data_IF_932760411770
#
_entry.id   IF_932760411770
#
_cell.length_a   1.000
_cell.length_b   1.000
_cell.length_c   1.000
_cell.angle_alpha   90.00
_cell.angle_beta   90.00
_cell.angle_gamma   90.00
#
_symmetry.space_group_name_H-M   'P 1'
#
loop_
_entity.id
_entity.type
_entity.pdbx_description
1 polymer ?
#
# COMPACT_ATOMS: atom_id res chain seq x y z
N UNK A 1 3.73 11.64 6.67
CA UNK A 1 4.69 11.01 7.76
C UNK A 1 4.29 9.81 8.33
N UNK A 2 4.57 9.08 8.17
CA UNK A 2 4.39 7.69 8.88
C UNK A 2 4.08 7.61 9.98
N UNK A 3 3.02 7.00 10.53
CA UNK A 3 2.69 6.94 11.72
C UNK A 3 3.88 5.69 12.60
N UNK A 4 4.46 6.00 13.88
CA UNK A 4 4.94 5.67 14.91
C UNK A 4 4.71 3.75 14.63
N UNK A 5 3.63 3.64 14.93
CA UNK A 5 2.48 2.17 15.21
C UNK A 5 2.58 2.03 13.65
N UNK A 6 2.90 2.56 12.55
CA UNK A 6 2.80 1.65 11.29
C UNK A 6 4.16 0.74 11.18
N UNK A 7 5.15 2.10 11.82
CA UNK A 7 7.04 1.27 11.42
C UNK A 7 7.13 -0.33 11.93
N UNK A 8 6.23 -0.05 13.44
CA UNK A 8 6.93 -0.74 14.50
C UNK A 8 5.80 -2.30 14.05
N UNK A 9 4.50 -1.83 13.02
CA UNK A 9 3.82 -3.20 12.67
C UNK A 9 4.68 -3.72 11.72
N UNK A 10 5.31 -3.02 10.83
CA UNK A 10 5.70 -3.64 9.75
C UNK A 10 7.27 -4.03 9.81
N UNK A 11 7.64 -3.33 11.19
CA UNK A 11 9.20 -3.99 11.48
C UNK A 11 8.84 -5.37 12.09
N UNK A 12 7.60 -5.57 12.53
CA UNK A 12 6.96 -6.99 13.72
C UNK A 12 6.95 -7.89 11.92
N UNK A 13 5.98 -7.26 11.19
CA UNK A 13 5.86 -8.08 10.15
C UNK A 13 6.98 -8.99 9.10
N UNK A 14 8.35 -8.21 8.82
CA UNK A 14 9.45 -8.10 8.39
C UNK A 14 10.67 -9.12 9.78
N UNK A 15 10.28 -9.28 11.04
CA UNK A 15 10.93 -9.58 12.01
C UNK A 15 12.55 -8.97 12.35
N UNK A 16 11.94 -7.64 11.90
CA UNK A 16 13.28 -6.73 12.27
C UNK A 16 13.35 -5.89 13.72
N UNK A 17 13.99 -6.02 14.88
CA UNK A 17 13.78 -5.89 16.05
C UNK A 17 15.11 -5.03 16.45
N UNK A 18 15.86 -4.30 15.50
CA UNK A 18 16.52 -2.94 15.86
C UNK A 18 16.41 -1.75 15.06
N UNK A 19 16.86 -0.35 15.40
CA UNK A 19 16.33 0.83 15.27
C UNK A 19 17.40 1.62 13.87
N UNK A 20 18.55 0.69 13.38
CA UNK A 20 19.45 1.18 12.98
C UNK A 20 19.10 1.20 11.27
N UNK A 21 17.67 0.95 11.24
CA UNK A 21 17.30 1.53 9.60
C UNK A 21 16.33 2.01 9.59
N UNK A 22 15.32 2.51 10.99
CA UNK A 22 13.84 3.02 10.95
C UNK A 22 13.78 4.57 10.22
N UNK A 23 14.73 5.12 9.94
CA UNK A 23 14.15 5.96 8.90
C UNK A 23 14.30 6.03 7.94
N UNK A 24 15.09 5.01 7.13
CA UNK A 24 15.09 3.78 5.84
C UNK A 24 13.86 2.99 5.66
N UNK A 25 13.37 2.52 6.57
CA UNK A 25 12.30 1.88 6.41
C UNK A 25 11.10 2.95 6.96
N UNK A 26 10.93 3.95 7.30
CA UNK A 26 9.83 4.87 6.92
C UNK A 26 9.65 5.62 5.69
N UNK A 27 10.76 5.87 4.65
CA UNK A 27 10.79 6.29 3.92
C UNK A 27 10.20 5.36 2.89
N UNK A 28 10.76 4.13 2.80
CA UNK A 28 10.01 3.45 2.26
C UNK A 28 8.15 2.79 2.29
N UNK A 29 8.10 2.45 3.84
CA UNK A 29 6.98 2.42 3.78
C UNK A 29 6.09 3.85 3.67
N UNK A 30 6.54 5.23 3.66
CA UNK A 30 5.86 6.17 3.09
C UNK A 30 5.82 6.50 1.65
N UNK A 31 6.61 5.94 0.53
CA UNK A 31 6.52 5.48 -0.60
C UNK A 31 5.45 4.95 -1.24
N UNK A 32 5.45 3.44 -0.29
CA UNK A 32 4.53 2.13 -0.42
C UNK A 32 2.92 3.15 -0.20
N UNK A 33 3.34 3.55 0.74
CA UNK A 33 1.86 4.05 0.79
C UNK A 33 1.59 5.21 -0.64
N UNK A 34 1.97 6.10 -0.14
CA UNK A 34 1.51 6.93 -1.09
C UNK A 34 1.07 6.12 -2.61
N UNK A 35 1.82 5.06 -3.29
CA UNK A 35 1.87 4.64 -4.16
C UNK A 35 0.21 3.88 -4.40
N UNK A 36 0.14 2.69 -3.11
CA UNK A 36 -0.73 2.24 -3.19
C UNK A 36 -2.06 2.80 -2.90
N UNK A 37 -1.98 3.96 -2.19
CA UNK A 37 -3.38 5.20 -2.10
C UNK A 37 -3.69 5.15 -3.10
N UNK A 38 -2.67 5.51 -3.95
CA UNK A 38 -3.17 6.63 -5.22
C UNK A 38 -3.82 5.51 -6.00
N UNK A 39 -3.65 3.80 -6.21
CA UNK A 39 -4.28 3.26 -7.00
C UNK A 39 -5.50 2.95 -6.65
N UNK A 40 -5.52 2.76 -5.48
CA UNK A 40 -6.64 2.03 -4.92
C UNK A 40 -7.90 2.69 -4.01
N UNK A 41 -7.05 4.43 -3.66
CA UNK A 41 -7.90 5.20 -2.53
C UNK A 41 -7.79 4.55 -1.52
N UNK A 42 -9.05 4.51 -0.60
CA UNK A 42 -9.59 3.79 0.89
C UNK A 42 -8.25 5.01 1.66
N UNK A 43 -7.79 3.85 2.84
CA UNK A 43 -6.90 4.18 3.65
C UNK A 43 -5.84 3.18 4.23
N UNK A 44 -5.29 3.52 5.47
CA UNK A 44 -5.02 2.32 6.18
C UNK A 44 -5.65 1.98 7.51
N UNK A 45 -6.38 2.51 7.41
CA UNK A 45 -7.78 1.60 8.20
C UNK A 45 -8.18 -0.01 7.78
N UNK A 46 -8.27 -0.03 6.35
CA UNK A 46 -8.78 -0.59 5.54
C UNK A 46 -7.46 -1.68 5.32
N UNK A 47 -7.83 -3.34 6.00
CA UNK A 47 -6.81 -4.04 6.12
C UNK A 47 -5.97 -4.74 5.22
N UNK A 48 -6.99 -4.76 4.00
CA UNK A 48 -6.05 -5.09 2.36
C UNK A 48 -5.39 -3.78 2.09
N UNK A 49 -5.65 -2.80 2.27
CA UNK A 49 -4.54 -1.66 1.82
C UNK A 49 -3.37 -1.56 2.62
N UNK A 50 -3.72 -1.90 3.79
CA UNK A 50 -2.40 -1.98 4.74
C UNK A 50 -1.61 -3.02 4.62
N UNK A 51 -2.08 -4.05 3.91
CA UNK A 51 -1.46 -5.39 3.33
C UNK A 51 -0.79 -5.23 2.29
N UNK A 52 -1.25 -4.57 1.46
CA UNK A 52 -0.70 -3.90 -0.24
C UNK A 52 0.47 -2.94 0.31
N UNK A 53 0.01 -2.15 1.08
CA UNK A 53 1.46 -0.99 1.66
C UNK A 53 2.88 -2.34 1.84
N UNK A 54 2.30 -3.23 3.13
CA UNK A 54 3.54 -3.77 3.75
C UNK A 54 4.08 -4.73 2.73
N UNK A 55 3.21 -5.57 1.52
CA UNK A 55 4.08 -6.06 0.31
C UNK A 55 4.93 -5.63 -0.15
N UNK A 56 4.50 -4.09 -0.58
CA UNK A 56 5.12 -3.08 -1.53
C UNK A 56 6.34 -2.82 -0.97
N UNK A 57 6.38 -2.70 0.17
CA UNK A 57 7.19 -2.08 1.03
C UNK A 57 8.48 -3.60 1.16
N UNK A 58 8.23 -4.89 0.92
CA UNK A 58 9.10 -5.97 1.65
C UNK A 58 9.65 -5.91 0.19
N UNK A 59 8.73 -5.77 -0.83
CA UNK A 59 9.41 -5.97 -2.04
C UNK A 59 10.97 -4.99 -2.34
N UNK A 60 10.45 -3.57 -2.15
CA UNK A 60 11.13 -2.94 -2.14
C UNK A 60 12.61 -3.32 -1.14
N UNK A 61 12.58 -3.55 -0.03
CA UNK A 61 13.30 -3.78 0.90
C UNK A 61 14.22 -4.60 0.47
N UNK A 62 13.47 -5.76 -0.17
CA UNK A 62 13.99 -6.87 -0.78
C UNK A 62 15.11 -7.15 -2.08
N UNK A 63 14.71 -5.72 -2.66
CA UNK A 63 15.47 -5.89 -3.94
C UNK A 63 14.52 -6.30 -4.91
N UNK A 64 13.63 -6.60 -5.06
CA UNK A 64 12.54 -7.29 -5.85
C UNK A 64 11.28 -6.75 -6.51
N UNK A 65 10.94 -4.50 -6.03
CA UNK A 65 10.16 -4.26 -6.26
C UNK A 65 9.90 -4.03 -7.54
N UNK A 66 10.22 -4.43 -8.57
CA UNK A 66 10.07 -4.55 -10.38
C UNK A 66 8.48 -5.74 -10.45
N UNK A 67 9.11 -6.92 -9.63
CA UNK A 67 7.97 -7.63 -9.49
C UNK A 67 6.12 -7.88 -8.40
N UNK A 68 6.42 -6.54 -8.14
CA UNK A 68 5.36 -6.53 -6.88
C UNK A 68 4.05 -6.13 -7.77
N UNK A 69 4.05 -5.08 -8.79
CA UNK A 69 2.60 -5.32 -9.52
C UNK A 69 2.10 -6.42 -10.42
N UNK A 70 2.91 -7.24 -10.99
CA UNK A 70 2.79 -8.18 -11.54
C UNK A 70 2.45 -9.36 -10.29
N UNK A 71 2.75 -9.57 -9.36
CA UNK A 71 2.43 -10.80 -8.42
C UNK A 71 0.85 -10.16 -7.67
N UNK A 72 0.42 -8.68 -7.54
CA UNK A 72 -0.36 -8.22 -7.04
C UNK A 72 -1.32 -7.68 -7.93
N UNK A 73 -1.49 -7.52 -9.49
CA UNK A 73 -2.13 -6.93 -10.39
C UNK A 73 -3.76 -7.01 -10.18
N UNK A 74 -4.44 -8.99 -9.73
CA UNK A 74 -5.26 -8.79 -9.35
C UNK A 74 -6.18 -7.88 -8.45
N UNK A 75 -5.45 -8.60 -7.41
CA UNK A 75 -5.60 -7.86 -6.06
C UNK A 75 -5.98 -5.84 -5.82
N UNK A 76 -5.13 -5.50 -6.72
CA UNK A 76 -5.02 -3.68 -6.59
C UNK A 76 -6.23 -3.78 -7.69
N UNK A 77 -6.45 -4.54 -8.51
CA UNK A 77 -7.36 -3.99 -9.22
C UNK A 77 -8.91 -4.54 -8.32
N UNK A 78 -8.75 -5.55 -8.46
CA UNK A 78 -10.22 -5.88 -7.58
C UNK A 78 -10.68 -4.33 -6.22
N UNK A 79 -9.65 -4.04 -5.50
CA UNK A 79 -9.66 -3.30 -4.03
C UNK A 79 -9.66 -2.22 -4.85
N UNK A 80 -9.48 -1.38 -6.05
CA UNK A 80 -9.51 -0.38 -6.64
C UNK A 80 -11.11 0.11 -6.75
N UNK A 81 -11.54 -1.22 -7.91
CA UNK A 81 -13.12 -0.98 -8.03
C UNK A 81 -13.84 -1.57 -6.50
N UNK A 82 -13.47 -1.97 -5.79
CA UNK A 82 -14.79 -2.02 -4.66
C UNK A 82 -14.09 -0.58 -3.67
N UNK A 83 -12.81 0.09 -3.64
CA UNK A 83 -12.72 1.22 -3.24
C UNK A 83 -13.19 2.27 -3.87
N UNK A 84 -12.95 2.76 -4.88
CA UNK A 84 -13.39 3.44 -5.73
C UNK A 84 -14.52 4.00 -7.19
N UNK A 85 -15.68 2.41 -6.86
CA UNK A 85 -15.97 1.69 -8.16
C UNK A 85 -17.34 2.85 -8.08
N UNK A 86 -17.88 3.16 -7.21
CA UNK A 86 -18.63 4.54 -6.97
C UNK A 86 -18.67 5.64 -7.67
N UNK A 87 -17.26 5.75 -7.80
CA UNK A 87 -16.73 7.23 -8.13
C UNK A 87 -16.98 7.27 -9.82
N UNK A 88 -16.67 6.06 -10.34
CA UNK A 88 -16.66 5.55 -11.73
C UNK A 88 -17.79 4.67 -12.28
N UNK A 89 -18.80 4.84 -11.78
CA UNK A 89 -20.53 4.66 -12.06
C UNK A 89 -21.26 6.21 -12.53
N UNK A 90 -20.56 7.17 -11.69
CA UNK A 90 -21.49 8.23 -11.41
C UNK A 90 -21.37 9.21 -12.97
N UNK A 91 -20.07 9.13 -13.88
CA UNK A 91 -19.82 9.43 -15.37
C UNK A 91 -20.48 9.70 -16.16
N UNK A 92 -20.83 7.54 -15.65
CA UNK A 92 -22.00 7.77 -16.75
C UNK A 92 -23.30 7.89 -16.92
N UNK A 93 -23.90 8.22 -15.34
CA UNK A 93 -25.32 8.99 -15.51
C UNK A 93 -25.45 10.59 -16.06
N UNK A 94 -25.01 10.74 -15.64
CA UNK A 94 -24.65 12.35 -15.96
C UNK A 94 -24.70 13.04 -16.83
N UNK A 95 -24.65 12.15 -18.48
CA UNK A 95 -24.74 12.48 -19.83
C UNK A 95 -25.62 12.03 -20.47
N UNK A 96 -27.37 11.77 -19.37
CA UNK A 96 -28.72 11.24 -19.90
C UNK A 96 -29.38 12.57 -19.90
#
# INVERSE_FOLDING_TARGET
MVDTPLLESFKTYMRIFHSVEDDYLTDLLGASELDILSLVGGSLLDREVKELVFNRARYAYTGNLEFFYENFQSRIFDLSLRLNGEELMQDDESTV
#
